data_IF_754380747645
#
_entry.id   IF_754380747645
#
_cell.length_a   1.000
_cell.length_b   1.000
_cell.length_c   1.000
_cell.angle_alpha   90.00
_cell.angle_beta   90.00
_cell.angle_gamma   90.00
#
_symmetry.space_group_name_H-M   'P 1'
#
loop_
_entity.id
_entity.type
_entity.pdbx_description
1 polymer ?
#
# COMPACT_ATOMS: atom_id res chain seq x y z
N UNK A 1 26.01 16.77 10.84
CA UNK A 1 25.86 15.75 9.99
C UNK A 1 24.62 14.84 9.79
N UNK A 2 23.63 15.30 11.44
CA UNK A 2 22.47 14.37 11.42
C UNK A 2 21.57 14.78 10.21
N UNK A 3 21.45 15.99 10.41
CA UNK A 3 20.15 16.54 8.70
C UNK A 3 20.57 15.54 7.52
N UNK A 4 21.75 15.79 6.84
CA UNK A 4 22.10 15.25 5.92
C UNK A 4 22.35 13.59 5.95
N UNK A 5 22.68 12.70 6.94
CA UNK A 5 21.71 11.69 7.15
C UNK A 5 20.50 11.52 6.82
N UNK A 6 19.52 12.08 7.67
CA UNK A 6 18.42 12.44 7.41
C UNK A 6 17.54 12.42 6.03
N UNK A 7 17.96 13.31 5.67
CA UNK A 7 18.28 13.34 3.95
C UNK A 7 17.71 12.48 3.06
N UNK A 8 19.23 12.00 3.17
CA UNK A 8 19.55 10.65 2.65
C UNK A 8 18.82 9.72 2.80
N UNK A 9 18.21 8.99 4.45
CA UNK A 9 17.30 8.23 4.37
C UNK A 9 15.82 8.19 3.96
N UNK A 10 15.46 9.75 4.05
CA UNK A 10 13.81 10.37 3.23
C UNK A 10 14.15 9.90 1.35
N UNK A 11 15.26 10.19 0.74
CA UNK A 11 15.56 10.24 0.07
C UNK A 11 15.48 8.37 -0.38
N UNK A 12 16.06 7.35 0.40
CA UNK A 12 15.81 5.89 0.13
C UNK A 12 14.27 5.27 0.39
N UNK A 13 13.83 5.53 1.50
CA UNK A 13 12.37 5.59 1.49
C UNK A 13 11.44 5.50 0.63
N UNK A 14 11.77 7.10 0.10
CA UNK A 14 11.02 7.82 -0.90
C UNK A 14 11.21 6.96 -2.46
N UNK A 15 11.99 6.42 -2.81
CA UNK A 15 12.65 5.93 -4.00
C UNK A 15 12.61 4.41 -3.60
N UNK A 16 12.36 3.18 -2.58
CA UNK A 16 12.00 1.95 -2.29
C UNK A 16 10.37 2.09 -2.15
N UNK A 17 9.67 3.22 -1.75
CA UNK A 17 8.67 3.40 -2.32
C UNK A 17 7.76 2.99 -3.82
N UNK A 18 8.63 4.19 -4.41
CA UNK A 18 8.31 4.46 -5.87
C UNK A 18 8.74 3.34 -6.78
N UNK A 19 9.67 2.21 -6.05
CA UNK A 19 10.33 0.90 -6.69
C UNK A 19 9.24 -0.24 -6.49
N UNK A 20 8.20 0.22 -5.38
CA UNK A 20 7.02 -0.74 -5.02
C UNK A 20 5.79 -0.79 -5.67
N UNK A 21 5.79 0.71 -5.92
CA UNK A 21 4.75 0.92 -6.95
C UNK A 21 4.91 0.68 -8.77
N UNK A 22 6.03 0.45 -9.01
CA UNK A 22 6.58 0.02 -10.29
C UNK A 22 6.47 -1.37 -10.40
N UNK A 23 5.86 -2.36 -9.37
CA UNK A 23 5.50 -3.75 -9.85
C UNK A 23 5.09 -4.01 -11.15
N UNK A 24 5.65 -4.63 -11.87
CA UNK A 24 5.27 -5.30 -13.33
C UNK A 24 3.67 -5.86 -12.98
N UNK A 25 3.41 -6.39 -11.37
CA UNK A 25 2.26 -7.12 -11.54
C UNK A 25 1.28 -6.30 -10.72
N UNK A 26 1.13 -4.81 -10.82
CA UNK A 26 -0.08 -4.18 -10.04
C UNK A 26 -0.55 -3.15 -10.99
N UNK A 27 -1.12 -2.17 -10.99
CA UNK A 27 -1.68 -1.15 -11.63
C UNK A 27 -2.70 -0.65 -10.75
N UNK A 28 -2.78 1.08 -10.88
CA UNK A 28 -3.78 1.86 -10.51
C UNK A 28 -4.00 1.16 -8.86
N UNK A 29 -2.54 1.95 -7.96
CA UNK A 29 -2.14 1.74 -6.67
C UNK A 29 -2.36 2.84 -6.38
N UNK A 30 -3.45 2.80 -5.15
CA UNK A 30 -3.93 3.42 -4.66
C UNK A 30 -3.96 3.48 -3.05
N UNK A 31 -3.99 4.31 -2.17
CA UNK A 31 -3.85 4.10 -1.15
C UNK A 31 -4.69 5.04 0.11
N UNK A 32 -5.24 4.49 0.78
CA UNK A 32 -6.61 5.28 1.71
C UNK A 32 -5.98 5.00 3.71
N UNK A 33 -7.45 5.60 4.00
CA UNK A 33 -7.12 5.22 5.78
C UNK A 33 -8.26 4.55 6.16
N UNK A 34 -7.77 3.95 6.95
CA UNK A 34 -9.10 3.24 7.83
C UNK A 34 -9.00 4.52 8.99
N UNK A 35 -9.84 4.46 9.46
CA UNK A 35 -10.02 5.53 11.08
C UNK A 35 -10.70 4.62 12.34
N UNK A 36 -9.69 4.37 12.95
CA UNK A 36 -10.40 3.18 14.29
C UNK A 36 -10.99 4.12 15.22
N UNK A 37 -11.94 3.70 15.97
CA UNK A 37 -12.62 4.28 16.96
C UNK A 37 -11.34 5.44 18.17
N UNK A 38 -10.28 5.07 17.61
CA UNK A 38 -9.41 5.98 18.72
C UNK A 38 -8.74 6.96 18.31
N UNK A 39 -9.86 7.00 16.92
CA UNK A 39 -9.13 8.41 15.61
C UNK A 39 -7.95 8.02 14.88
N UNK A 40 -7.12 6.98 15.51
CA UNK A 40 -5.58 6.51 14.61
C UNK A 40 -6.44 5.90 13.33
N UNK A 41 -5.26 6.48 12.60
CA UNK A 41 -5.65 6.30 10.83
C UNK A 41 -4.31 5.38 10.61
N UNK A 42 -4.97 3.99 10.00
CA UNK A 42 -4.21 3.21 9.45
C UNK A 42 -4.60 3.08 8.19
N UNK A 43 -2.96 2.93 7.37
CA UNK A 43 -2.73 3.16 6.23
C UNK A 43 -3.66 1.88 5.37
N UNK A 44 -3.90 1.83 4.36
CA UNK A 44 -4.22 0.79 3.20
C UNK A 44 -3.70 0.75 1.89
N UNK A 45 -3.62 -0.52 0.72
CA UNK A 45 -3.49 -0.45 -0.31
C UNK A 45 -4.41 -1.25 -1.02
N UNK A 46 -4.95 -0.57 -2.01
CA UNK A 46 -5.45 -1.23 -3.18
C UNK A 46 -4.91 -1.21 -4.28
N UNK A 47 -4.74 -2.38 -5.43
CA UNK A 47 -4.58 -2.34 -6.51
C UNK A 47 -5.10 -3.02 -7.45
N UNK A 48 -4.97 -3.19 -9.22
CA UNK A 48 -5.43 -3.61 -9.91
C UNK A 48 -4.52 -4.80 -10.46
N UNK A 49 -4.80 -6.10 -10.27
CA UNK A 49 -4.36 -7.15 -10.25
C UNK A 49 -4.75 -7.88 -12.30
N UNK A 50 -4.06 -7.56 -13.29
CA UNK A 50 -4.40 -7.95 -14.69
C UNK A 50 -4.38 -8.92 -14.94
N UNK A 51 -5.03 -10.18 -14.72
CA UNK A 51 -4.71 -11.67 -15.12
C UNK A 51 -4.88 -11.75 -16.73
N UNK A 52 -4.05 -12.54 -17.03
CA UNK A 52 -4.47 -13.06 -18.42
C UNK A 52 -5.27 -13.92 -19.24
N UNK A 53 -5.62 -14.47 -17.87
CA UNK A 53 -6.93 -15.98 -17.76
C UNK A 53 -8.24 -15.18 -17.05
N UNK A 54 -8.40 -14.21 -16.54
CA UNK A 54 -9.52 -14.13 -16.09
C UNK A 54 -10.41 -12.41 -15.70
N UNK A 55 -9.17 -12.08 -16.46
CA UNK A 55 -9.46 -10.16 -16.73
C UNK A 55 -9.00 -9.35 -15.45
N UNK A 56 -9.00 -8.09 -15.00
CA UNK A 56 -8.50 -7.13 -14.19
C UNK A 56 -9.53 -7.71 -12.51
N UNK A 57 -8.84 -7.94 -11.49
CA UNK A 57 -9.28 -8.02 -10.29
C UNK A 57 -8.79 -6.93 -8.90
N UNK A 58 -9.77 -6.82 -8.30
CA UNK A 58 -9.07 -5.69 -7.25
C UNK A 58 -8.57 -6.45 -5.95
N UNK A 59 -7.29 -6.05 -5.85
CA UNK A 59 -6.73 -6.89 -4.71
C UNK A 59 -6.24 -5.56 -4.04
N UNK A 60 -5.70 -6.23 -2.79
CA UNK A 60 -4.96 -5.02 -1.85
C UNK A 60 -4.90 -5.63 -0.40
N UNK A 61 -4.09 -4.49 0.24
CA UNK A 61 -3.84 -4.93 2.19
C UNK A 61 -4.50 -3.45 2.83
N UNK A 62 -5.03 -4.27 3.45
CA UNK A 62 -6.08 -3.65 4.27
C UNK A 62 -6.02 -4.18 6.44
N UNK A 63 -6.58 -3.21 6.80
CA UNK A 63 -6.93 -3.52 8.20
C UNK A 63 -8.30 -3.93 8.55
N UNK A 64 -8.57 -4.86 9.14
CA UNK A 64 -10.39 -5.08 9.38
C UNK A 64 -10.37 -5.44 10.83
N UNK A 65 -11.35 -5.00 11.15
CA UNK A 65 -12.02 -5.32 12.91
C UNK A 65 -12.30 -6.64 13.04
N UNK A 66 -11.77 -7.50 13.99
CA UNK A 66 -12.43 -8.90 14.46
C UNK A 66 -12.96 -8.70 15.67
N UNK A 67 -14.19 -8.92 16.20
CA UNK A 67 -14.70 -8.85 17.07
C UNK A 67 -13.98 -9.34 18.64
N UNK A 68 -13.52 -10.34 18.10
CA UNK A 68 -12.87 -11.61 19.31
C UNK A 68 -11.15 -10.77 19.32
N UNK A 69 -10.62 -10.36 18.35
CA UNK A 69 -8.74 -10.24 18.08
C UNK A 69 -8.39 -9.30 18.04
N UNK A 70 -9.39 -8.09 17.98
CA UNK A 70 -8.77 -7.00 17.92
C UNK A 70 -8.66 -6.49 15.93
N UNK A 71 -8.16 -4.87 15.65
CA UNK A 71 -7.74 -5.16 14.52
C UNK A 71 -6.75 -5.84 14.21
N UNK A 72 -6.78 -6.84 12.73
CA UNK A 72 -5.92 -7.35 12.30
C UNK A 72 -5.27 -6.98 10.43
N UNK A 73 -4.66 -7.10 10.03
CA UNK A 73 -4.40 -7.11 8.16
C UNK A 73 -4.68 -8.39 7.68
N UNK A 74 -5.11 -8.34 6.86
CA UNK A 74 -5.12 -8.81 5.96
C UNK A 74 -5.36 -8.10 4.53
N UNK A 75 -4.79 -9.38 3.49
CA UNK A 75 -4.80 -8.68 2.08
C UNK A 75 -6.22 -9.61 1.72
N UNK A 76 -7.09 -8.83 0.12
CA UNK A 76 -8.22 -9.35 -0.25
C UNK A 76 -7.61 -9.19 -2.13
N UNK A 77 -8.81 -10.00 -2.25
CA UNK A 77 -8.70 -10.36 -4.28
C UNK A 77 -10.25 -10.85 -4.16
N UNK A 78 -10.52 -9.50 -4.85
CA UNK A 78 -12.12 -9.24 -4.58
C UNK A 78 -12.48 -9.41 -3.32
N UNK A 79 -13.46 -10.96 -3.49
CA UNK A 79 -14.37 -11.20 -2.43
C UNK A 79 -13.61 -11.96 -1.32
N UNK A 80 -12.64 -12.24 -1.60
CA UNK A 80 -11.92 -13.18 -0.64
C UNK A 80 -10.75 -12.71 -0.02
N UNK A 81 -10.38 -12.88 1.20
CA UNK A 81 -9.43 -12.59 1.99
C UNK A 81 -8.46 -13.61 2.78
N UNK A 82 -7.10 -13.21 3.25
CA UNK A 82 -6.50 -14.25 4.08
C UNK A 82 -5.60 -13.40 4.82
N UNK A 83 -5.16 -13.46 6.05
CA UNK A 83 -3.98 -13.03 6.97
C UNK A 83 -3.10 -12.11 6.27
N UNK A 84 -2.46 -11.19 6.12
CA UNK A 84 -1.39 -10.60 5.95
C UNK A 84 -0.11 -11.29 5.98
N UNK A 85 0.81 -11.64 5.17
CA UNK A 85 1.87 -12.40 5.54
C UNK A 85 3.00 -11.33 4.58
N UNK A 86 4.30 -11.94 4.61
CA UNK A 86 5.67 -11.74 4.05
C UNK A 86 6.02 -12.24 3.21
N UNK A 87 5.34 -13.81 2.65
CA UNK A 87 5.81 -14.76 1.83
C UNK A 87 4.85 -15.17 0.86
N UNK A 88 5.43 -15.77 -0.14
CA UNK A 88 4.30 -15.73 -1.69
C UNK A 88 3.42 -16.97 -1.29
N UNK A 89 4.20 -18.09 -0.44
CA UNK A 89 3.14 -19.61 -0.04
C UNK A 89 1.71 -19.01 0.60
N UNK A 90 1.95 -18.44 1.68
CA UNK A 90 0.98 -18.13 2.08
C UNK A 90 -0.59 -17.07 1.47
N UNK A 91 -0.22 -16.89 0.41
CA UNK A 91 -1.08 -16.09 -0.65
C UNK A 91 -1.78 -17.82 -1.37
N UNK A 92 -0.89 -18.34 -1.75
CA UNK A 92 -1.25 -19.94 -2.55
C UNK A 92 -2.96 -19.84 -2.31
N UNK A 93 -3.27 -19.85 -1.35
CA UNK A 93 -5.19 -20.46 -1.12
C UNK A 93 -5.90 -19.85 -0.85
N UNK A 94 -5.36 -18.35 -1.02
CA UNK A 94 -6.68 -17.45 -1.43
C UNK A 94 -6.65 -17.30 -2.80
N UNK A 95 -5.26 -17.28 -3.66
CA UNK A 95 -5.10 -17.17 -4.84
C UNK A 95 -6.02 -18.23 -5.86
N UNK A 96 -6.34 -19.47 -4.80
CA UNK A 96 -6.75 -20.57 -5.15
C UNK A 96 -8.40 -20.57 -5.53
N UNK A 97 -8.92 -19.77 -3.93
CA UNK A 97 -10.20 -19.75 -3.67
C UNK A 97 -10.77 -18.50 -4.72
N UNK A 98 -10.08 -17.96 -4.38
CA UNK A 98 -10.57 -16.90 -6.06
C UNK A 98 -10.55 -17.31 -7.18
N UNK A 99 -9.84 -18.72 -7.81
CA UNK A 99 -10.18 -19.83 -8.87
C UNK A 99 -9.53 -19.40 -9.82
N UNK A 100 -8.13 -18.34 -9.34
CA UNK A 100 -6.53 -18.29 -10.04
C UNK A 100 -5.65 -19.32 -10.29
N UNK A 101 -6.25 -20.64 -10.05
CA UNK A 101 -5.53 -21.68 -10.40
C UNK A 101 -4.31 -21.55 -11.25
N UNK A 102 -4.78 -21.65 -13.02
CA UNK A 102 -3.59 -20.81 -13.69
C UNK A 102 -2.85 -19.94 -13.17
N UNK A 103 -2.74 -18.89 -12.96
CA UNK A 103 -2.38 -17.65 -12.10
C UNK A 103 -1.54 -17.17 -11.06
N UNK A 104 -2.00 -18.24 -9.90
CA UNK A 104 -1.83 -18.44 -9.07
C UNK A 104 -0.46 -17.75 -8.01
N UNK A 105 0.73 -18.14 -8.47
CA UNK A 105 1.85 -17.99 -8.88
C UNK A 105 2.13 -16.60 -8.91
N UNK A 106 1.55 -16.09 -9.87
CA UNK A 106 1.99 -14.68 -10.53
C UNK A 106 0.93 -13.79 -9.18
N UNK A 107 -0.11 -14.39 -9.17
CA UNK A 107 -1.22 -13.66 -8.47
C UNK A 107 -0.70 -13.70 -6.84
N UNK A 108 -0.03 -14.39 -6.49
CA UNK A 108 0.38 -14.46 -5.16
C UNK A 108 1.95 -13.31 -4.92
N UNK A 109 2.60 -13.25 -5.77
CA UNK A 109 3.65 -12.24 -6.61
C UNK A 109 3.05 -10.86 -6.14
N UNK A 110 1.57 -11.02 -6.96
CA UNK A 110 0.78 -9.37 -7.11
C UNK A 110 0.60 -8.90 -5.13
N UNK A 111 0.45 -10.25 -4.54
CA UNK A 111 -0.52 -9.77 -3.50
C UNK A 111 0.61 -9.58 -2.35
N UNK A 112 1.89 -10.05 -2.79
CA UNK A 112 2.93 -10.06 -1.97
C UNK A 112 3.81 -8.54 -2.50
N UNK A 113 3.28 -8.22 -3.23
CA UNK A 113 4.07 -6.38 -4.24
C UNK A 113 3.44 -5.52 -3.49
N UNK A 114 1.66 -6.13 -3.35
CA UNK A 114 0.85 -5.02 -2.31
C UNK A 114 1.37 -4.97 -0.98
N UNK A 115 1.56 -6.40 -0.38
CA UNK A 115 2.26 -6.23 0.88
C UNK A 115 3.76 -5.00 1.17
N UNK A 116 4.22 -5.09 0.07
CA UNK A 116 6.14 -4.55 0.27
C UNK A 116 5.20 -3.15 -0.21
N UNK A 117 4.49 -2.45 -0.92
CA UNK A 117 3.78 -1.35 -0.96
C UNK A 117 3.25 -0.53 0.19
N UNK A 118 2.52 -1.42 0.42
CA UNK A 118 1.96 -1.18 1.94
C UNK A 118 3.11 -0.78 3.16
N UNK A 119 4.38 -1.43 3.46
CA UNK A 119 5.10 -1.19 4.51
C UNK A 119 6.56 -0.09 3.80
N UNK A 120 6.20 0.30 2.84
CA UNK A 120 7.16 1.46 2.21
C UNK A 120 6.69 2.53 2.34
N UNK A 121 4.96 2.52 1.66
CA UNK A 121 4.05 4.16 2.54
C UNK A 121 4.29 4.27 3.88
N UNK A 122 4.05 2.95 4.38
CA UNK A 122 4.80 3.68 5.94
C UNK A 122 6.11 4.10 6.50
N UNK A 123 6.94 3.85 5.91
CA UNK A 123 8.05 4.81 6.03
C UNK A 123 7.89 6.03 5.34
N UNK A 124 7.63 6.07 4.28
CA UNK A 124 7.49 7.66 3.84
C UNK A 124 6.56 8.27 4.64
N UNK A 125 5.35 7.65 5.02
CA UNK A 125 4.36 8.24 5.47
C UNK A 125 4.98 9.03 6.96
N UNK A 126 6.21 8.40 7.90
CA UNK A 126 6.04 8.48 9.07
C UNK A 126 7.08 9.89 9.20
N UNK A 127 7.91 9.98 8.02
CA UNK A 127 8.71 11.51 7.57
C UNK A 127 7.75 12.45 6.97
N UNK A 128 6.70 12.44 5.82
CA UNK A 128 5.90 12.87 5.35
C UNK A 128 4.92 13.90 6.42
N UNK A 129 4.73 12.90 7.75
CA UNK A 129 3.77 13.38 8.76
C UNK A 129 3.96 14.28 9.21
N UNK A 130 5.72 14.19 9.96
CA UNK A 130 6.21 14.60 10.35
C UNK A 130 6.63 16.16 10.17
N UNK A 131 6.88 16.03 8.74
CA UNK A 131 7.27 17.46 8.05
C UNK A 131 5.99 18.40 7.84
N UNK A 132 4.80 17.55 7.52
CA UNK A 132 3.56 18.39 7.44
C UNK A 132 2.94 19.03 8.76
N UNK A 133 3.23 18.47 10.16
CA UNK A 133 3.00 18.74 11.31
C UNK A 133 3.71 19.77 11.59
N UNK A 134 4.74 20.03 11.23
CA UNK A 134 5.86 21.02 11.82
C UNK A 134 5.28 22.58 10.31
N UNK A 135 4.52 21.94 9.39
CA UNK A 135 4.46 22.74 8.10
C UNK A 135 3.05 23.52 8.65
N UNK A 136 1.81 22.81 9.14
CA UNK A 136 0.66 23.42 9.86
C UNK A 136 0.75 23.47 11.17
N UNK A 137 1.60 24.02 12.21
CA UNK A 137 1.27 23.71 13.71
C UNK A 137 0.71 24.86 14.02
N UNK A 138 0.53 25.75 13.28
CA UNK A 138 -0.48 26.84 13.85
C UNK A 138 -2.30 26.95 13.05
N UNK A 139 -2.27 25.70 12.40
CA UNK A 139 -3.37 25.79 11.90
C UNK A 139 -4.47 24.89 12.86
N UNK A 140 -5.82 25.17 12.88
CA UNK A 140 -7.24 24.61 14.13
C UNK A 140 -7.00 23.02 13.75
N UNK A 141 -6.84 22.54 12.81
CA UNK A 141 -6.78 21.09 12.65
C UNK A 141 -5.33 20.36 12.07
N UNK A 142 -3.85 20.15 12.81
CA UNK A 142 -2.70 20.31 12.03
C UNK A 142 -2.67 19.01 11.77
N UNK A 143 -3.47 17.97 12.49
CA UNK A 143 -3.03 16.70 12.56
C UNK A 143 -3.95 16.20 11.16
N UNK A 144 -4.85 16.50 11.08
CA UNK A 144 -5.72 16.28 9.68
C UNK A 144 -5.35 16.81 8.75
N UNK A 145 -4.88 18.01 8.75
CA UNK A 145 -4.26 18.83 7.66
C UNK A 145 -2.93 17.97 7.31
N UNK A 146 -2.29 17.78 8.09
CA UNK A 146 -0.42 17.18 7.92
C UNK A 146 -1.28 15.93 7.11
N UNK A 147 -2.01 14.67 7.88
CA UNK A 147 -2.39 13.77 7.06
C UNK A 147 -3.07 13.36 5.99
N UNK A 148 -3.94 14.36 5.62
CA UNK A 148 -4.37 14.76 4.50
C UNK A 148 -3.18 14.91 3.47
N UNK A 149 -2.51 15.75 3.64
CA UNK A 149 -1.33 15.84 2.45
C UNK A 149 -0.31 15.02 2.53
N UNK A 150 0.07 14.32 3.69
CA UNK A 150 0.61 13.40 3.04
C UNK A 150 -0.03 11.91 2.73
N UNK A 151 -1.43 11.39 2.73
CA UNK A 151 -2.21 10.99 1.60
C UNK A 151 -1.86 11.23 0.56
N UNK A 152 -2.32 12.43 0.17
CA UNK A 152 -2.17 13.26 -1.29
C UNK A 152 -0.80 12.63 -1.60
N UNK A 153 -0.08 13.26 -1.16
CA UNK A 153 1.52 12.93 -1.72
C UNK A 153 1.99 11.70 -2.01
N UNK A 154 1.19 10.61 -1.09
CA UNK A 154 1.74 8.68 -1.28
C UNK A 154 0.71 8.79 -2.75
N UNK A 155 -0.05 9.36 -3.07
CA UNK A 155 -1.31 8.71 -4.16
C UNK A 155 -0.87 8.98 -5.04
N UNK A 156 -0.47 10.85 -5.42
CA UNK A 156 0.60 11.07 -6.63
C UNK A 156 1.62 10.21 -6.91
N UNK A 157 2.75 10.07 -6.12
CA UNK A 157 3.68 9.45 -6.27
C UNK A 157 3.19 7.92 -6.32
N UNK A 158 2.40 6.92 -6.09
CA UNK A 158 1.50 6.31 -6.57
C UNK A 158 0.83 6.08 -7.79
N UNK A 159 0.76 7.09 -8.28
CA UNK A 159 0.06 7.65 -9.49
C UNK A 159 0.91 7.60 -10.76
N UNK A 160 2.11 8.37 -10.07
CA UNK A 160 2.82 8.56 -11.49
C UNK A 160 3.98 7.48 -11.59
N UNK A 161 3.85 6.25 -10.62
CA UNK A 161 4.90 5.31 -11.12
C UNK A 161 4.29 3.92 -10.89
N UNK A 162 2.65 3.78 -10.33
CA UNK A 162 2.05 2.49 -11.06
C UNK A 162 1.07 2.47 -11.59
N UNK A 163 2.52 2.74 -13.53
CA UNK A 163 1.81 2.27 -14.69
C UNK A 163 1.43 1.73 -15.06
N UNK A 164 0.73 1.03 -15.92
CA UNK A 164 0.27 -0.50 -16.88
C UNK A 164 1.56 -0.17 -17.85
N UNK A 165 2.54 -1.02 -18.28
CA UNK A 165 3.94 -1.03 -18.44
C UNK A 165 3.62 -0.31 -20.12
N UNK A 166 4.23 1.17 -20.14
CA UNK A 166 4.29 1.92 -21.09
C UNK A 166 4.20 0.38 -22.24
N UNK A 167 3.28 0.81 -23.58
CA UNK A 167 3.80 -0.41 -24.68
C UNK A 167 4.74 0.80 -25.73
N UNK A 168 6.38 0.09 -24.94
CA UNK A 168 7.20 0.55 -25.50
C UNK A 168 8.12 0.36 -24.95
N UNK A 169 8.74 -0.77 -24.88
CA UNK A 169 10.22 -0.77 -24.70
C UNK A 169 10.67 -2.35 -24.74
#
# INVERSE_FOLDING_TARGET
MEKALSDRLWDKDVQGFIEACQSRQLSDVTLDYTVRDDGRKILNVRAIYGSRTRGPIHIGYRWTENRRTAWTPEIFVGRHTAPAAHHVRAFLPVALRAGYWRDRKNLSLALLAVTQVFFKAQMVRGGLDREHLQRFADEEAPIERAQGLTLQTLNDLAFLYSGPGMPGR
#
